data_IF_274377202761
#
_entry.id   IF_274377202761
#
_cell.length_a   1.000
_cell.length_b   1.000
_cell.length_c   1.000
_cell.angle_alpha   90.00
_cell.angle_beta   90.00
_cell.angle_gamma   90.00
#
_symmetry.space_group_name_H-M   'P 1'
#
loop_
_entity.id
_entity.type
_entity.pdbx_description
1 polymer ?
#
# COMPACT_ATOMS: atom_id res chain seq x y z
N UNK A 1 72.49 8.79 -22.61
CA UNK A 1 71.72 7.66 -22.26
C UNK A 1 70.61 7.76 -20.34
N UNK A 2 69.46 8.07 -21.04
CA UNK A 2 68.52 8.70 -20.08
C UNK A 2 67.79 7.38 -19.76
N UNK A 3 67.39 7.06 -18.66
CA UNK A 3 66.16 6.10 -18.47
C UNK A 3 65.44 6.79 -17.44
N UNK A 4 64.14 6.92 -18.52
CA UNK A 4 63.19 7.81 -17.75
C UNK A 4 62.34 6.36 -17.03
N UNK A 5 62.27 6.76 -15.76
CA UNK A 5 61.63 5.60 -14.80
C UNK A 5 59.65 6.56 -14.94
N UNK A 6 58.89 6.19 -15.56
CA UNK A 6 57.70 6.25 -15.26
C UNK A 6 56.91 5.92 -14.50
N UNK A 7 56.76 6.43 -13.46
CA UNK A 7 55.87 6.22 -12.16
C UNK A 7 54.25 6.49 -12.73
N UNK A 8 53.57 5.40 -12.67
CA UNK A 8 52.26 5.16 -12.82
C UNK A 8 51.46 5.47 -11.43
N UNK A 9 50.96 6.04 -11.23
CA UNK A 9 49.86 6.28 -10.14
C UNK A 9 48.81 5.96 -10.46
N UNK A 10 48.38 4.32 -10.11
CA UNK A 10 47.34 4.12 -9.61
C UNK A 10 46.43 4.68 -8.54
N UNK A 11 45.59 5.29 -8.69
CA UNK A 11 44.92 6.39 -8.32
C UNK A 11 43.60 5.33 -8.09
N UNK A 12 43.30 4.65 -7.04
CA UNK A 12 42.21 3.76 -6.31
C UNK A 12 41.26 4.80 -5.54
N UNK A 13 39.78 4.64 -6.70
CA UNK A 13 38.67 5.74 -6.87
C UNK A 13 37.64 4.16 -6.07
N UNK A 14 38.09 4.68 -4.48
CA UNK A 14 37.41 4.08 -3.56
C UNK A 14 35.53 4.91 -4.32
N UNK A 15 34.78 4.34 -4.64
CA UNK A 15 33.32 4.39 -4.68
C UNK A 15 32.74 3.69 -3.79
N UNK A 16 32.46 4.96 -2.43
CA UNK A 16 31.62 4.23 -1.62
C UNK A 16 30.03 4.28 -2.58
N UNK A 17 29.91 3.42 -2.33
CA UNK A 17 27.97 3.17 -2.43
C UNK A 17 27.43 3.91 -1.62
N UNK A 18 27.60 4.79 -1.36
CA UNK A 18 25.89 5.24 -0.61
C UNK A 18 24.68 4.33 -0.65
N UNK A 19 25.10 3.59 0.42
CA UNK A 19 23.29 3.20 0.18
C UNK A 19 22.35 3.72 0.89
N UNK A 20 21.52 4.71 0.09
CA UNK A 20 20.00 5.00 0.14
C UNK A 20 19.58 4.11 0.38
N UNK A 21 18.91 4.03 2.10
CA UNK A 21 17.92 3.28 2.45
C UNK A 21 17.25 4.14 1.86
N UNK A 22 16.08 3.85 0.57
CA UNK A 22 14.92 4.58 0.54
C UNK A 22 13.73 3.85 1.34
N UNK A 23 13.17 4.22 2.53
CA UNK A 23 11.86 3.87 2.98
C UNK A 23 11.14 3.36 2.43
N UNK A 24 11.23 2.69 1.28
CA UNK A 24 10.00 1.79 0.60
C UNK A 24 9.51 1.04 1.67
N UNK A 25 7.94 1.10 1.08
CA UNK A 25 7.17 0.13 1.56
C UNK A 25 7.59 -1.52 1.64
N UNK A 26 7.54 -2.29 2.37
CA UNK A 26 7.46 -3.51 2.29
C UNK A 26 7.05 -3.80 1.58
N UNK A 27 7.54 -4.99 0.27
CA UNK A 27 6.77 -5.34 -1.17
C UNK A 27 6.55 -6.71 -0.90
N UNK A 28 5.89 -7.06 0.34
CA UNK A 28 5.14 -8.36 0.40
C UNK A 28 3.84 -8.47 0.77
N UNK A 29 2.97 -7.76 -0.15
CA UNK A 29 1.62 -7.64 -0.06
C UNK A 29 0.55 -8.75 -0.01
N UNK A 30 -0.48 -9.04 0.47
CA UNK A 30 -1.32 -9.83 0.59
C UNK A 30 -2.52 -9.29 0.33
N UNK A 31 -3.19 -10.04 -0.32
CA UNK A 31 -5.09 -9.71 -0.27
C UNK A 31 -5.79 -9.50 1.55
N UNK A 32 -6.32 -8.97 1.43
CA UNK A 32 -6.89 -8.75 2.61
C UNK A 32 -7.92 -9.98 3.05
N UNK A 33 -7.81 -10.81 3.90
CA UNK A 33 -8.66 -11.27 4.53
C UNK A 33 -10.66 -11.50 3.98
N UNK A 34 -10.99 -10.27 3.94
CA UNK A 34 -12.48 -9.38 4.04
C UNK A 34 -12.43 -8.88 2.25
N UNK A 35 -11.45 -9.38 1.39
CA UNK A 35 -11.97 -9.36 0.37
C UNK A 35 -12.72 -10.60 0.02
N UNK A 36 -13.61 -10.18 -1.74
CA UNK A 36 -14.54 -11.04 -2.02
C UNK A 36 -13.77 -12.47 -2.93
N UNK A 37 -13.82 -13.41 -3.11
CA UNK A 37 -12.51 -14.30 -3.26
C UNK A 37 -12.31 -14.05 -4.84
N UNK A 38 -11.34 -14.19 -5.47
CA UNK A 38 -10.52 -14.00 -6.64
C UNK A 38 -10.04 -12.30 -6.35
N UNK A 39 -10.32 -11.45 -5.98
CA UNK A 39 -10.08 -9.72 -5.38
C UNK A 39 -8.56 -9.85 -4.71
N UNK A 40 -7.64 -8.85 -5.53
CA UNK A 40 -6.78 -9.15 -5.27
C UNK A 40 -6.41 -7.86 -4.35
N UNK A 41 -7.31 -6.85 -4.15
CA UNK A 41 -7.65 -5.45 -3.23
C UNK A 41 -8.59 -5.74 -2.49
N UNK A 42 -8.44 -4.87 -1.54
CA UNK A 42 -7.53 -4.41 -0.96
C UNK A 42 -6.46 -5.34 -0.13
N UNK A 43 -5.31 -4.65 -0.24
CA UNK A 43 -4.40 -5.52 0.47
C UNK A 43 -3.43 -5.45 1.38
N UNK A 44 -2.93 -5.83 1.95
CA UNK A 44 -1.95 -5.40 3.77
C UNK A 44 -0.16 -6.00 3.52
N UNK A 45 0.41 -5.70 3.30
CA UNK A 45 2.07 -5.54 3.89
C UNK A 45 1.89 -5.71 5.55
N UNK A 46 3.49 -6.97 5.97
CA UNK A 46 4.05 -6.84 7.14
C UNK A 46 4.28 -5.35 7.70
N UNK A 47 3.78 -4.28 7.47
CA UNK A 47 4.35 -2.95 7.84
C UNK A 47 2.48 -2.73 8.53
N UNK A 48 1.83 -3.75 8.09
CA UNK A 48 0.54 -3.31 8.32
C UNK A 48 0.08 -1.79 7.67
N UNK A 49 0.55 -1.94 6.47
CA UNK A 49 -0.21 -0.69 5.39
C UNK A 49 -1.31 -1.55 4.50
N UNK A 50 -2.48 -0.91 4.28
CA UNK A 50 -3.42 -1.05 3.64
C UNK A 50 -3.11 -0.54 2.18
N UNK A 51 -3.19 -1.00 0.91
CA UNK A 51 -3.05 -0.66 -0.69
C UNK A 51 -4.58 -0.77 -0.95
N UNK A 52 -5.24 0.35 -1.41
CA UNK A 52 -6.69 0.43 -2.08
C UNK A 52 -6.63 0.37 -3.59
N UNK A 53 -7.07 -0.18 -4.73
CA UNK A 53 -7.66 -0.09 -5.83
C UNK A 53 -8.89 0.34 -6.05
N UNK A 54 -9.07 1.49 -6.70
CA UNK A 54 -10.36 2.32 -7.08
C UNK A 54 -10.22 2.47 -8.86
N UNK A 55 -11.52 1.16 -9.35
CA UNK A 55 -11.27 2.12 -11.00
C UNK A 55 -12.55 3.10 -10.98
N UNK A 56 -12.69 4.41 -11.09
CA UNK A 56 -13.56 4.99 -11.19
C UNK A 56 -12.72 6.15 -12.22
N UNK A 57 -12.59 5.95 -13.32
CA UNK A 57 -12.18 7.18 -15.10
C UNK A 57 -12.54 7.92 -14.67
N UNK A 58 -14.21 8.17 -14.96
CA UNK A 58 -14.92 9.63 -14.76
C UNK A 58 -14.77 10.26 -13.94
N UNK A 59 -14.52 9.98 -12.81
CA UNK A 59 -14.46 10.69 -11.39
C UNK A 59 -13.59 11.44 -11.01
N UNK A 60 -13.70 12.79 -10.76
CA UNK A 60 -12.65 13.93 -10.19
C UNK A 60 -12.16 13.80 -9.06
N UNK A 61 -12.28 13.23 -7.98
CA UNK A 61 -11.63 12.93 -6.88
C UNK A 61 -12.21 11.75 -6.36
N UNK A 62 -11.64 10.49 -5.68
CA UNK A 62 -11.71 9.23 -4.90
C UNK A 62 -10.71 9.86 -3.97
N UNK A 63 -11.10 9.26 -2.67
CA UNK A 63 -10.48 9.06 -1.41
C UNK A 63 -11.06 7.31 -0.58
N UNK A 64 -10.63 7.31 0.28
CA UNK A 64 -10.87 6.16 0.96
C UNK A 64 -11.27 6.65 2.53
N UNK A 65 -12.26 6.29 2.90
CA UNK A 65 -12.57 6.65 4.98
C UNK A 65 -12.16 5.97 5.50
N UNK A 66 -11.15 5.62 6.06
CA UNK A 66 -10.58 4.38 6.92
C UNK A 66 -10.04 5.25 8.08
N UNK A 67 -10.68 5.44 9.18
CA UNK A 67 -11.03 6.65 10.19
C UNK A 67 -11.00 7.71 9.75
N UNK A 68 -10.27 8.01 9.28
CA UNK A 68 -10.52 9.70 8.04
C UNK A 68 -10.09 9.12 6.59
N UNK A 69 -10.55 10.46 6.21
CA UNK A 69 -10.34 10.55 4.35
C UNK A 69 -8.85 10.31 4.27
N UNK A 70 -8.92 9.35 3.02
CA UNK A 70 -6.92 9.58 2.42
C UNK A 70 -7.43 9.65 1.19
N UNK A 71 -6.83 10.89 0.41
CA UNK A 71 -6.87 11.18 -1.06
C UNK A 71 -6.11 10.19 -2.00
N UNK A 72 -6.85 9.66 -2.77
CA UNK A 72 -6.19 8.86 -4.32
C UNK A 72 -5.63 9.61 -4.79
N UNK A 73 -4.61 9.12 -5.90
CA UNK A 73 -3.83 9.59 -6.62
C UNK A 73 -4.23 8.51 -8.13
N UNK A 74 -4.58 9.30 -8.67
CA UNK A 74 -5.02 8.88 -10.21
C UNK A 74 -4.00 8.48 -11.13
N UNK A 75 -4.21 7.13 -11.77
CA UNK A 75 -2.93 7.04 -12.47
C UNK A 75 -3.63 7.16 -13.75
N UNK A 76 -2.42 6.60 -14.96
CA UNK A 76 -2.82 6.89 -16.33
C UNK A 76 -3.82 6.27 -17.62
N UNK A 77 -3.64 4.49 -16.62
CA UNK A 77 -5.05 4.01 -16.83
C UNK A 77 -6.52 4.04 -16.03
N UNK A 78 -6.29 5.64 -15.22
CA UNK A 78 -8.08 5.73 -14.68
C UNK A 78 -8.01 5.08 -13.50
N UNK A 79 -6.98 4.64 -13.08
CA UNK A 79 -7.39 3.33 -11.32
C UNK A 79 -6.66 4.18 -10.78
N UNK A 80 -7.22 4.46 -9.60
CA UNK A 80 -7.27 5.30 -8.36
C UNK A 80 -6.45 4.09 -7.32
N UNK A 81 -5.18 4.86 -6.64
CA UNK A 81 -4.20 4.06 -5.46
C UNK A 81 -3.82 5.22 -4.23
N UNK A 82 -4.55 4.36 -2.86
CA UNK A 82 -3.91 4.90 -2.02
C UNK A 82 -3.18 3.46 -1.15
N UNK A 83 -1.98 4.53 0.15
CA UNK A 83 -1.41 3.54 0.00
C UNK A 83 -1.72 4.09 1.66
N UNK A 84 -2.36 3.41 2.94
CA UNK A 84 -2.06 4.24 4.06
C UNK A 84 -0.92 4.10 4.75
N UNK A 85 -0.83 4.93 6.12
CA UNK A 85 0.12 4.48 7.15
C UNK A 85 -0.31 3.02 7.59
N UNK A 86 0.96 2.99 8.68
CA UNK A 86 0.38 1.71 9.56
C UNK A 86 -0.69 2.23 10.15
N UNK A 87 -1.23 0.52 9.76
CA UNK A 87 -2.65 0.81 10.76
C UNK A 87 -2.69 -0.05 11.90
N UNK A 88 -3.35 0.51 12.81
CA UNK A 88 -3.73 -0.57 14.20
C UNK A 88 -4.26 -1.84 13.93
N UNK A 89 -3.40 -2.77 14.27
CA UNK A 89 -4.17 -4.01 14.56
C UNK A 89 -5.92 -4.05 15.00
N UNK A 90 -6.10 -5.14 14.18
CA UNK A 90 -7.85 -5.41 13.87
C UNK A 90 -8.63 -5.12 13.16
N UNK A 91 -10.18 -4.75 12.85
CA UNK A 91 -10.77 -5.00 12.42
C UNK A 91 -11.08 -3.15 11.81
N UNK A 92 -11.14 -3.13 10.75
CA UNK A 92 -11.61 -1.80 10.53
C UNK A 92 -12.78 -1.69 9.27
N UNK A 93 -13.59 -0.31 9.84
CA UNK A 93 -14.49 0.00 8.69
C UNK A 93 -14.39 0.85 8.17
N UNK A 94 -14.71 0.80 6.45
CA UNK A 94 -14.23 1.74 5.15
C UNK A 94 -15.10 1.92 4.66
N UNK A 95 -15.02 3.04 3.87
CA UNK A 95 -15.69 3.53 2.33
C UNK A 95 -14.66 4.15 1.43
N UNK A 96 -15.27 3.93 0.44
CA UNK A 96 -14.99 4.67 -0.93
C UNK A 96 -15.98 5.70 -1.26
N UNK A 97 -15.05 6.77 -1.52
CA UNK A 97 -15.76 8.29 -1.34
C UNK A 97 -15.25 8.53 -2.78
N UNK A 98 -15.99 9.01 -4.14
CA UNK A 98 -16.07 9.18 -5.53
C UNK A 98 -17.23 10.43 -5.17
N UNK A 99 -16.44 11.58 -6.22
CA UNK A 99 -16.82 12.83 -6.26
C UNK A 99 -18.04 12.98 -4.88
N UNK A 100 -16.97 12.96 -3.70
CA UNK A 100 -18.36 13.49 -2.61
C UNK A 100 -19.38 12.23 -2.15
N UNK A 101 -19.70 11.37 -2.94
CA UNK A 101 -20.64 10.07 -2.44
C UNK A 101 -19.72 8.73 -1.58
N UNK A 102 -19.90 8.34 -0.98
CA UNK A 102 -19.56 7.30 0.31
C UNK A 102 -20.23 6.07 -0.54
N UNK A 103 -19.33 4.78 -0.64
CA UNK A 103 -20.28 3.98 -1.34
C UNK A 103 -18.88 2.43 -0.63
N UNK A 104 -19.75 1.51 -0.52
CA UNK A 104 -18.97 0.48 -0.01
C UNK A 104 -18.04 -0.32 -1.32
N UNK A 105 -16.97 -0.80 -0.64
CA UNK A 105 -15.82 -0.99 -2.21
C UNK A 105 -16.52 -2.40 -2.19
N UNK A 106 -16.73 -2.83 -3.81
CA UNK A 106 -17.45 -3.92 -4.43
C UNK A 106 -16.23 -4.86 -3.86
N UNK A 107 -15.05 -5.23 -3.80
CA UNK A 107 -14.16 -6.37 -4.39
C UNK A 107 -13.91 -6.46 -2.54
N UNK A 108 -14.26 -5.48 -1.61
CA UNK A 108 -14.58 -6.37 -0.12
C UNK A 108 -16.07 -6.86 -0.06
N UNK A 109 -16.16 -7.83 1.02
CA UNK A 109 -17.21 -7.83 1.65
C UNK A 109 -17.87 -6.66 2.33
N UNK A 110 -19.05 -6.74 2.60
CA UNK A 110 -19.64 -5.68 3.07
C UNK A 110 -20.25 -6.04 4.61
N UNK A 111 -20.02 -5.18 5.31
CA UNK A 111 -20.77 -5.45 6.96
C UNK A 111 -21.42 -4.64 7.04
N UNK A 112 -22.54 -5.08 7.71
CA UNK A 112 -23.85 -3.90 8.81
C UNK A 112 -23.18 -3.09 9.58
N UNK A 113 -22.15 -1.39 10.05
CA UNK A 113 -21.70 -1.24 10.88
C UNK A 113 -22.30 0.39 11.04
N UNK A 114 -22.51 1.18 12.04
CA UNK A 114 -22.83 2.37 11.81
C UNK A 114 -24.05 2.82 11.25
N UNK A 115 -25.09 2.19 11.01
CA UNK A 115 -26.03 2.04 10.64
C UNK A 115 -26.30 1.83 9.21
N UNK A 116 -25.24 1.52 8.61
CA UNK A 116 -25.23 1.45 7.18
C UNK A 116 -24.27 0.24 7.42
N UNK A 117 -24.63 -0.38 5.58
CA UNK A 117 -23.26 -1.39 4.99
C UNK A 117 -22.12 -0.66 4.55
N UNK A 118 -21.06 -0.71 5.11
CA UNK A 118 -19.23 -0.43 4.80
C UNK A 118 -18.99 -1.71 4.43
N UNK A 119 -17.18 -1.59 3.74
CA UNK A 119 -16.35 -2.58 3.91
C UNK A 119 -15.66 -2.71 4.90
N UNK A 120 -15.10 -3.68 4.59
CA UNK A 120 -14.19 -3.91 6.11
C UNK A 120 -12.61 -4.53 5.94
N UNK A 121 -12.01 -4.28 6.39
CA UNK A 121 -10.41 -4.90 6.35
C UNK A 121 -10.00 -4.87 8.05
N UNK A 122 -9.31 -6.34 7.67
CA UNK A 122 -8.67 -6.78 8.95
C UNK A 122 -6.92 -6.74 9.18
N UNK A 123 -6.73 -6.28 10.03
CA UNK A 123 -5.32 -5.90 9.79
C UNK A 123 -4.33 -7.20 11.06
N UNK A 124 -3.93 -8.32 10.30
CA UNK A 124 -3.49 -9.30 11.25
C UNK A 124 -2.63 -9.06 12.59
N UNK A 125 -2.72 -9.44 13.66
CA UNK A 125 -1.25 -9.33 14.55
C UNK A 125 -0.03 -10.00 13.65
N UNK A 126 0.98 -9.75 14.33
CA UNK A 126 2.30 -10.45 14.10
C UNK A 126 2.24 -11.93 15.29
N UNK A 127 1.94 -12.85 14.44
CA UNK A 127 1.81 -14.32 15.32
C UNK A 127 0.61 -15.01 15.56
N UNK A 128 -0.59 -14.55 14.75
CA UNK A 128 -1.75 -15.15 14.76
C UNK A 128 -1.82 -16.49 14.18
N UNK A 129 -1.20 -16.92 13.68
CA UNK A 129 -1.03 -18.45 12.78
C UNK A 129 -2.08 -19.51 13.95
N UNK A 130 -2.09 -19.10 15.06
CA UNK A 130 -3.34 -20.02 15.83
C UNK A 130 -4.10 -19.96 15.23
N UNK A 131 -4.98 -19.41 14.29
CA UNK A 131 -6.57 -19.62 14.12
C UNK A 131 -6.44 -20.10 12.54
N UNK A 132 -5.65 -20.79 12.04
CA UNK A 132 -5.81 -21.45 10.85
C UNK A 132 -5.22 -22.82 10.97
N UNK A 133 -6.71 -23.49 11.97
CA UNK A 133 -6.67 -25.15 11.90
C UNK A 133 -7.21 -25.73 10.57
#
# INVERSE_FOLDING_TARGET
>A
MKSGLSVLAFASILSTRLCVQTNQPADDWKPAASNVPGQQYPRINSERRAQFHVRASGATNVAVSIGRPLDAVKGDDGLWTITTSPLVVGFHYYDIIVDGFSAADPNSESFFGVSRMMSGIEVPSKGEDFYHA
#
